data_IF_295721637784
#
_entry.id   IF_295721637784
#
_cell.length_a   1.000
_cell.length_b   1.000
_cell.length_c   1.000
_cell.angle_alpha   90.00
_cell.angle_beta   90.00
_cell.angle_gamma   90.00
#
_symmetry.space_group_name_H-M   'P 1'
#
loop_
_entity.id
_entity.type
_entity.pdbx_description
1 polymer ?
#
# COMPACT_ATOMS: atom_id res chain seq x y z
N UNK A 1 6.00 -7.68 -11.64
CA UNK A 1 4.85 -6.61 -12.16
C UNK A 1 6.01 -5.41 -12.14
N UNK A 2 6.25 -4.39 -13.25
CA UNK A 2 7.12 -3.56 -14.13
C UNK A 2 6.48 -2.09 -13.93
N UNK A 3 5.15 -1.72 -13.14
CA UNK A 3 4.77 -0.67 -13.47
C UNK A 3 5.60 0.51 -12.50
N UNK A 4 5.83 1.95 -13.03
CA UNK A 4 6.23 2.79 -12.14
C UNK A 4 5.17 3.53 -10.64
N UNK A 5 4.14 3.06 -11.06
CA UNK A 5 2.95 3.28 -10.12
C UNK A 5 1.92 2.13 -9.29
N UNK A 6 1.34 2.22 -8.09
CA UNK A 6 0.45 1.35 -8.13
C UNK A 6 -0.50 1.28 -8.19
N UNK A 7 -1.21 2.47 -9.20
CA UNK A 7 -2.20 2.09 -10.18
C UNK A 7 -1.40 1.47 -11.18
N UNK A 8 -1.01 1.30 -12.21
CA UNK A 8 -0.44 0.95 -12.94
C UNK A 8 -0.23 -0.56 -13.15
N UNK A 9 0.39 -0.91 -11.66
CA UNK A 9 0.37 -2.76 -11.50
C UNK A 9 -0.97 -3.18 -11.08
N UNK A 10 -1.81 -2.27 -10.24
CA UNK A 10 -3.71 -2.87 -9.78
C UNK A 10 -4.05 -3.18 -11.38
N UNK A 11 -3.81 -2.08 -12.42
CA UNK A 11 -4.60 -2.21 -13.63
C UNK A 11 -4.01 -3.44 -14.28
N UNK A 12 -2.87 -3.45 -14.32
CA UNK A 12 -2.41 -4.60 -15.63
C UNK A 12 -2.67 -6.01 -14.63
N UNK A 13 -2.49 -6.13 -13.70
CA UNK A 13 -3.46 -7.44 -12.62
C UNK A 13 -4.52 -7.92 -12.86
N UNK A 14 -5.22 -6.59 -12.86
CA UNK A 14 -6.91 -6.70 -12.62
C UNK A 14 -6.98 -6.72 -14.74
N UNK A 15 -6.74 -5.92 -15.68
CA UNK A 15 -7.02 -6.56 -16.77
C UNK A 15 -6.33 -7.78 -17.26
N UNK A 16 -5.09 -8.40 -16.81
CA UNK A 16 -4.52 -9.34 -17.16
C UNK A 16 -5.01 -10.30 -16.93
N UNK A 17 -5.88 -10.46 -15.52
CA UNK A 17 -7.03 -11.75 -15.19
C UNK A 17 -8.28 -11.64 -15.53
N UNK A 18 -8.87 -9.85 -15.88
CA UNK A 18 -10.42 -10.17 -16.76
C UNK A 18 -10.47 -11.23 -17.81
N UNK A 19 -9.01 -10.83 -18.91
CA UNK A 19 -8.47 -11.21 -20.55
C UNK A 19 -8.92 -12.70 -19.76
N UNK A 20 -7.70 -13.41 -19.13
CA UNK A 20 -7.74 -14.94 -18.77
C UNK A 20 -8.88 -15.28 -18.61
N UNK A 21 -9.92 -15.11 -17.81
CA UNK A 21 -11.22 -15.61 -16.84
C UNK A 21 -12.08 -15.03 -17.88
N UNK A 22 -12.16 -14.35 -18.58
CA UNK A 22 -13.45 -14.08 -19.37
C UNK A 22 -14.66 -13.15 -18.44
N UNK A 23 -14.11 -13.06 -17.18
CA UNK A 23 -15.10 -12.22 -16.12
C UNK A 23 -14.50 -10.61 -15.45
N UNK A 24 -15.30 -10.06 -15.31
CA UNK A 24 -14.80 -8.69 -14.22
C UNK A 24 -14.05 -9.33 -13.31
N UNK A 25 -12.79 -8.56 -13.19
CA UNK A 25 -11.56 -8.84 -12.47
C UNK A 25 -10.88 -7.37 -11.31
N UNK A 26 -11.42 -8.20 -10.10
CA UNK A 26 -10.32 -6.89 -9.26
C UNK A 26 -8.72 -7.29 -9.03
N UNK A 27 -8.49 -6.18 -9.22
CA UNK A 27 -6.68 -6.71 -8.27
C UNK A 27 -6.31 -5.36 -7.24
N UNK A 28 -5.31 -5.49 -6.60
CA UNK A 28 -5.18 -4.41 -5.93
C UNK A 28 -3.43 -4.45 -5.57
N UNK A 29 -3.03 -3.23 -5.41
CA UNK A 29 -1.61 -2.92 -5.38
C UNK A 29 -1.34 -1.66 -4.65
N UNK A 30 0.20 -2.17 -3.46
CA UNK A 30 0.52 -1.28 -2.74
C UNK A 30 1.91 -0.75 -2.60
N UNK A 31 2.07 0.03 -2.30
CA UNK A 31 3.31 1.28 -1.71
C UNK A 31 3.43 1.94 -0.88
N UNK A 32 4.65 1.93 -0.37
CA UNK A 32 4.90 3.04 0.78
C UNK A 32 5.67 4.05 -0.26
N UNK A 33 5.53 5.21 0.52
CA UNK A 33 5.81 6.57 -0.20
C UNK A 33 6.40 7.58 0.94
N UNK A 34 7.65 7.61 0.89
CA UNK A 34 8.32 8.72 2.14
C UNK A 34 8.96 10.23 1.60
N UNK A 35 8.29 10.84 1.80
CA UNK A 35 8.45 12.57 1.19
C UNK A 35 10.02 12.62 0.95
N UNK A 36 10.96 12.72 2.38
CA UNK A 36 12.35 12.71 2.48
C UNK A 36 12.89 11.86 1.69
N UNK A 37 12.59 10.51 1.32
CA UNK A 37 13.13 9.93 0.14
C UNK A 37 12.65 9.89 -1.54
N UNK A 38 11.60 11.48 -1.75
CA UNK A 38 11.11 11.31 -3.13
C UNK A 38 10.28 10.71 -3.16
N UNK A 39 9.36 9.91 -2.24
CA UNK A 39 8.63 9.19 -2.88
C UNK A 39 8.69 7.82 -2.72
N UNK A 40 10.26 6.99 -2.76
CA UNK A 40 10.59 6.10 -2.41
C UNK A 40 10.40 5.58 -1.00
N UNK A 41 10.04 3.67 -0.80
CA UNK A 41 10.60 2.73 -1.60
C UNK A 41 9.45 2.62 -2.82
N UNK A 42 7.93 3.19 -2.80
CA UNK A 42 6.88 3.47 -3.37
C UNK A 42 7.02 1.42 -4.01
N UNK A 43 6.20 1.51 -5.38
CA UNK A 43 5.74 -0.33 -5.70
C UNK A 43 7.11 -0.88 -5.50
N UNK A 44 8.29 -0.05 -5.32
CA UNK A 44 9.48 -1.85 -4.67
C UNK A 44 9.62 -2.13 -3.04
N UNK A 45 8.16 -1.10 -2.36
CA UNK A 45 8.31 -1.43 -1.36
C UNK A 45 8.59 -3.37 -0.82
N UNK A 46 7.61 -4.21 -1.10
CA UNK A 46 8.31 -5.54 -1.26
C UNK A 46 9.72 -5.91 -1.32
N UNK A 47 10.23 -5.34 -1.91
CA UNK A 47 12.28 -5.36 -2.67
C UNK A 47 12.76 -4.34 -2.44
N UNK A 48 12.90 -4.11 -1.77
CA UNK A 48 13.31 -2.30 -1.67
C UNK A 48 15.04 -2.15 -1.37
N UNK A 49 15.00 -3.66 -0.31
CA UNK A 49 16.72 -3.47 -0.18
C UNK A 49 17.30 -4.95 -1.08
N UNK A 50 16.73 -5.42 -2.26
CA UNK A 50 16.72 -6.38 -3.38
C UNK A 50 15.34 -7.34 -3.61
N UNK A 51 15.63 -8.26 -4.45
CA UNK A 51 14.55 -9.37 -4.88
C UNK A 51 14.40 -10.29 -3.98
N UNK A 52 15.18 -10.49 -3.27
CA UNK A 52 15.75 -11.54 -1.85
C UNK A 52 15.25 -11.09 -0.63
N UNK A 53 15.27 -9.47 -0.94
CA UNK A 53 14.99 -9.01 0.92
C UNK A 53 13.94 -9.81 1.65
N UNK A 54 14.15 -9.64 2.92
CA UNK A 54 13.07 -9.87 3.75
C UNK A 54 12.55 -7.94 4.15
N UNK A 55 11.21 -8.09 4.87
CA UNK A 55 11.16 -7.07 5.77
C UNK A 55 11.71 -6.62 6.38
N UNK A 56 12.51 -7.48 7.19
CA UNK A 56 13.44 -6.34 7.92
C UNK A 56 14.63 -6.07 7.61
N UNK A 57 14.95 -6.63 6.29
CA UNK A 57 15.94 -6.03 5.22
C UNK A 57 15.78 -4.62 4.66
N UNK A 58 14.35 -4.55 4.35
CA UNK A 58 13.58 -3.57 3.87
C UNK A 58 13.56 -2.18 4.99
N UNK A 59 12.93 -2.69 6.16
CA UNK A 59 13.04 -1.77 6.82
C UNK A 59 14.37 -0.95 7.35
N UNK A 60 15.17 -1.97 7.35
CA UNK A 60 16.72 -1.51 8.06
C UNK A 60 17.18 -0.49 7.00
N UNK A 61 17.06 -1.00 5.66
CA UNK A 61 17.47 0.22 4.69
C UNK A 61 16.91 1.74 4.68
N UNK A 62 15.33 1.61 4.98
CA UNK A 62 14.52 2.47 4.82
C UNK A 62 15.35 3.68 6.25
N UNK A 63 15.59 2.57 7.42
CA UNK A 63 15.64 3.73 8.31
C UNK A 63 17.35 3.71 8.28
N UNK A 64 18.22 3.24 7.96
CA UNK A 64 19.15 4.09 7.32
C UNK A 64 19.42 4.47 5.95
N UNK A 65 18.31 5.21 5.20
CA UNK A 65 18.59 6.01 4.10
C UNK A 65 17.85 7.29 4.67
N UNK A 66 17.19 7.26 6.03
CA UNK A 66 16.52 8.03 6.84
C UNK A 66 17.34 8.74 8.03
N UNK A 67 18.39 8.27 8.20
CA UNK A 67 19.72 9.14 9.40
C UNK A 67 20.04 10.17 9.09
N UNK A 68 19.57 11.12 9.88
CA UNK A 68 19.58 12.46 10.19
C UNK A 68 18.95 13.32 9.37
N UNK A 69 17.74 12.74 9.07
CA UNK A 69 16.26 13.16 8.78
C UNK A 69 15.76 13.34 9.97
N UNK A 70 15.08 15.09 10.23
CA UNK A 70 14.44 15.15 11.69
C UNK A 70 12.96 14.50 11.58
N UNK A 71 12.63 14.33 12.78
CA UNK A 71 11.05 13.69 12.45
C UNK A 71 10.24 13.96 12.08
N UNK A 72 10.26 15.76 11.81
CA UNK A 72 8.98 16.14 11.10
C UNK A 72 8.80 15.94 9.47
N UNK A 73 10.11 16.03 9.26
CA UNK A 73 10.56 15.77 7.64
C UNK A 73 10.24 13.85 7.46
N UNK A 74 10.63 12.80 8.06
CA UNK A 74 9.94 11.33 8.10
C UNK A 74 8.34 11.32 7.51
N UNK A 75 7.32 12.00 7.24
CA UNK A 75 6.03 12.07 6.81
C UNK A 75 6.17 10.89 5.65
N UNK A 76 5.16 10.11 5.52
CA UNK A 76 5.10 9.00 4.85
C UNK A 76 3.53 8.06 4.74
N UNK A 77 2.99 8.10 3.29
CA UNK A 77 1.81 7.37 3.33
C UNK A 77 1.81 5.59 2.66
N UNK A 78 1.41 4.89 3.53
CA UNK A 78 1.01 3.75 2.62
C UNK A 78 -0.24 4.21 1.51
N UNK A 79 -0.06 3.31 0.39
CA UNK A 79 -1.58 3.33 -0.27
C UNK A 79 -1.59 2.31 -0.89
N UNK A 80 -2.95 2.22 -1.11
CA UNK A 80 -3.39 0.95 -2.19
C UNK A 80 -4.44 1.42 -2.94
N UNK A 81 -3.72 0.73 -4.08
CA UNK A 81 -5.36 0.75 -5.44
C UNK A 81 -5.70 -0.20 -6.09
N UNK A 82 -7.11 0.06 -5.56
CA UNK A 82 -7.58 -1.32 -6.33
C UNK A 82 -8.26 -1.09 -7.74
N UNK A 83 -7.64 -1.64 -8.34
CA UNK A 83 -8.12 -1.72 -9.85
C UNK A 83 -9.59 -2.40 -10.38
N UNK A 84 -10.35 -2.38 -10.44
CA UNK A 84 -11.62 -3.52 -11.42
C UNK A 84 -11.46 -3.06 -13.18
N UNK A 85 -11.18 -4.20 -13.59
CA UNK A 85 -11.24 -4.92 -15.06
C UNK A 85 -12.57 -5.08 -15.76
N UNK A 86 -13.41 -5.39 -16.97
CA UNK A 86 -13.70 -6.36 -17.34
C UNK A 86 -12.66 -6.64 -18.65
N UNK A 87 -13.28 -7.78 -19.55
CA UNK A 87 -12.83 -8.64 -20.51
C UNK A 87 -12.52 -7.78 -21.80
N UNK A 88 -12.83 -6.34 -21.85
CA UNK A 88 -12.70 -5.77 -22.63
C UNK A 88 -11.45 -4.59 -22.97
N UNK A 89 -10.98 -4.99 -21.63
CA UNK A 89 -9.54 -4.00 -21.23
C UNK A 89 -10.14 -2.73 -20.45
N UNK A 90 -11.97 -2.42 -20.32
CA UNK A 90 -12.25 -0.98 -19.68
C UNK A 90 -11.67 -1.45 -17.98
N UNK A 91 -11.50 -0.11 -17.69
CA UNK A 91 -10.86 -0.11 -16.16
C UNK A 91 -10.99 1.16 -15.13
N UNK A 92 -11.22 1.16 -13.96
CA UNK A 92 -11.79 1.99 -12.87
C UNK A 92 -10.86 1.58 -11.98
N UNK A 93 -10.47 3.03 -10.86
CA UNK A 93 -9.54 2.70 -9.98
C UNK A 93 -9.51 3.52 -8.88
N UNK A 94 -9.54 2.78 -7.90
CA UNK A 94 -9.77 3.74 -6.46
C UNK A 94 -8.69 3.88 -5.52
N UNK A 95 -8.60 4.27 -4.17
CA UNK A 95 -7.50 4.36 -3.38
C UNK A 95 -7.97 4.14 -2.00
N UNK A 96 -6.99 4.09 -1.54
CA UNK A 96 -7.20 4.57 0.17
C UNK A 96 -5.45 4.57 0.31
N UNK A 97 -5.61 5.49 1.51
CA UNK A 97 -4.16 6.29 1.80
C UNK A 97 -4.16 5.92 3.51
N UNK A 98 -3.20 6.04 3.97
CA UNK A 98 -3.05 5.90 5.41
C UNK A 98 -1.59 7.04 5.36
N UNK A 99 -1.55 7.93 6.20
CA UNK A 99 -0.63 9.15 6.48
C UNK A 99 0.28 8.42 7.70
N UNK A 100 1.69 8.83 8.11
CA UNK A 100 2.05 8.03 9.39
C UNK A 100 3.19 9.09 9.04
N UNK A 101 4.71 8.69 10.02
CA UNK A 101 5.51 9.08 10.14
C UNK A 101 6.53 7.95 10.14
N UNK A 102 7.88 7.76 9.29
CA UNK A 102 8.94 6.97 9.84
C UNK A 102 9.22 7.10 11.28
N UNK A 103 9.45 6.21 11.98
CA UNK A 103 10.52 6.14 13.30
C UNK A 103 12.02 5.96 12.65
N UNK A 104 12.59 6.33 14.21
CA UNK A 104 13.89 6.25 13.92
C UNK A 104 14.32 4.75 14.42
N UNK A 105 13.62 4.04 14.92
CA UNK A 105 13.79 2.25 15.52
C UNK A 105 12.41 1.77 15.11
N UNK A 106 12.77 0.58 15.57
CA UNK A 106 11.62 -0.56 15.56
C UNK A 106 10.66 -0.25 16.97
N UNK A 107 9.51 -0.31 16.76
CA UNK A 107 8.48 -0.70 17.85
C UNK A 107 7.16 -1.35 17.50
N UNK A 108 6.78 -2.44 18.22
CA UNK A 108 5.82 -3.56 18.21
C UNK A 108 7.04 -3.85 17.58
N UNK A 109 5.80 -5.71 17.85
CA UNK A 109 6.25 -6.82 16.83
C UNK A 109 5.00 -7.73 16.03
N UNK A 110 4.02 -7.12 16.10
CA UNK A 110 3.11 -7.54 15.40
C UNK A 110 2.68 -6.94 13.60
N UNK A 111 1.58 -7.70 12.80
CA UNK A 111 1.76 -7.30 11.43
C UNK A 111 2.63 -7.78 10.84
N UNK A 112 3.33 -6.89 9.66
CA UNK A 112 3.95 -7.34 8.63
C UNK A 112 4.27 -5.98 7.85
N UNK A 113 5.40 -6.18 7.29
CA UNK A 113 6.05 -5.12 5.86
C UNK A 113 6.77 -3.80 7.24
N UNK A 114 6.24 -3.21 6.71
CA UNK A 114 7.23 -1.64 7.57
C UNK A 114 6.03 -1.30 8.20
N UNK A 115 5.16 -2.01 9.39
CA UNK A 115 4.10 -1.84 10.17
C UNK A 115 5.19 -1.48 11.56
N UNK A 116 6.33 -2.08 11.91
CA UNK A 116 7.35 -1.50 12.50
C UNK A 116 7.95 -0.42 13.09
N UNK A 117 7.85 0.22 12.03
CA UNK A 117 8.67 1.70 11.62
C UNK A 117 7.70 2.68 11.41
N UNK A 118 6.19 2.27 10.94
CA UNK A 118 4.97 3.09 10.41
C UNK A 118 3.96 3.69 11.65
N UNK A 119 4.65 4.86 11.90
CA UNK A 119 3.71 5.48 13.12
C UNK A 119 2.92 6.53 12.42
N UNK A 120 1.45 6.11 13.20
CA UNK A 120 0.25 6.70 13.19
C UNK A 120 0.09 8.11 14.49
N UNK A 121 0.39 9.11 14.06
CA UNK A 121 0.59 10.20 15.33
C UNK A 121 -1.17 10.39 16.10
N UNK A 122 -2.19 10.04 14.86
CA UNK A 122 -3.49 10.56 15.65
C UNK A 122 -3.92 8.80 16.50
N UNK A 123 -2.73 7.81 17.01
CA UNK A 123 -3.11 7.24 16.99
C UNK A 123 -2.10 6.02 18.47
N UNK A 124 -1.39 7.92 18.22
CA UNK A 124 0.25 7.25 19.27
C UNK A 124 0.88 6.16 19.46
N UNK A 125 0.70 5.49 18.20
CA UNK A 125 1.20 4.05 18.06
C UNK A 125 1.94 3.81 16.49
N UNK A 126 2.86 2.97 16.50
CA UNK A 126 3.31 2.15 15.22
C UNK A 126 2.36 0.99 15.02
N UNK A 127 1.75 0.93 13.31
CA UNK A 127 1.10 -0.06 13.53
C UNK A 127 1.28 -1.66 13.63
N UNK A 128 2.48 -1.80 13.98
CA UNK A 128 3.07 -3.51 14.46
C UNK A 128 2.54 -3.23 15.86
N UNK A 129 2.48 -2.17 17.13
CA UNK A 129 1.86 -2.01 18.42
C UNK A 129 -0.25 -2.43 18.12
N UNK A 130 -0.16 -1.84 17.22
CA UNK A 130 -1.62 -2.39 16.96
C UNK A 130 -2.23 -3.72 16.81
N UNK A 131 -3.58 -3.81 17.28
CA UNK A 131 -4.12 -5.28 17.53
C UNK A 131 -4.77 -5.26 15.61
N UNK A 132 -5.05 -6.52 15.13
CA UNK A 132 -5.43 -6.69 13.62
C UNK A 132 -6.94 -5.83 14.12
N UNK A 133 -7.78 -5.57 15.07
CA UNK A 133 -8.39 -4.93 14.83
C UNK A 133 -8.63 -3.65 14.54
N UNK A 134 -8.13 -3.13 15.30
CA UNK A 134 -7.69 -1.63 15.10
C UNK A 134 -6.56 -0.95 13.64
N UNK A 135 -5.98 -1.82 13.52
CA UNK A 135 -4.84 -1.70 12.25
C UNK A 135 -6.14 -1.55 11.16
N UNK A 136 -7.13 -2.69 11.38
CA UNK A 136 -7.98 -3.35 9.99
C UNK A 136 -9.59 -1.73 9.78
N UNK A 137 -9.03 -0.90 10.89
CA UNK A 137 -10.19 0.38 10.74
C UNK A 137 -9.85 1.41 10.56
N UNK A 138 -8.40 1.61 10.52
CA UNK A 138 -8.08 3.32 9.71
C UNK A 138 -6.33 2.49 8.25
N UNK A 139 -6.51 1.19 8.49
CA UNK A 139 -5.31 0.94 7.46
C UNK A 139 -5.78 1.30 5.95
N UNK A 140 -4.75 2.25 4.76
CA UNK A 140 -5.15 1.80 3.03
C UNK A 140 -5.69 1.23 2.42
N UNK A 141 -5.55 -0.26 2.95
CA UNK A 141 -6.39 -1.47 2.19
C UNK A 141 -7.78 -1.19 2.90
N UNK A 142 -7.86 -0.99 4.05
CA UNK A 142 -9.59 -1.45 4.26
C UNK A 142 -10.30 -0.04 3.74
N UNK A 143 -9.69 0.93 3.58
CA UNK A 143 -10.32 2.14 3.06
C UNK A 143 -10.46 2.02 1.45
N UNK A 144 -8.90 1.40 1.04
CA UNK A 144 -9.34 1.55 -0.52
C UNK A 144 -10.42 0.12 -1.13
N UNK A 145 -10.83 -1.01 -0.28
CA UNK A 145 -11.71 -1.82 -0.41
C UNK A 145 -13.32 -1.11 -0.03
N UNK A 146 -13.13 -0.44 1.13
CA UNK A 146 -14.23 0.65 1.21
C UNK A 146 -14.58 0.93 -0.25
N UNK A 147 -13.77 1.57 -0.49
CA UNK A 147 -14.18 2.40 -1.77
C UNK A 147 -14.92 2.29 -2.94
N UNK A 148 -13.88 0.63 -3.14
CA UNK A 148 -14.19 -0.28 -4.19
C UNK A 148 -15.59 -0.29 -4.35
N UNK A 149 -16.72 -0.59 -3.38
CA UNK A 149 -17.76 -0.43 -3.18
C UNK A 149 -18.60 0.04 -4.51
N UNK A 150 -17.80 1.43 -4.55
CA UNK A 150 -18.68 2.45 -5.59
C UNK A 150 -18.38 1.58 -7.38
N UNK A 151 -17.42 1.12 -7.37
CA UNK A 151 -17.03 0.29 -8.62
C UNK A 151 -18.03 -0.85 -8.93
N UNK A 152 -18.34 -1.47 -7.79
CA UNK A 152 -19.74 -2.60 -8.16
C UNK A 152 -20.41 -2.06 -8.24
N UNK A 153 -21.55 -1.00 -7.83
CA UNK A 153 -22.73 -0.83 -7.80
C UNK A 153 -22.95 0.09 -9.16
N UNK A 154 -21.18 0.95 -9.39
CA UNK A 154 -21.73 1.28 -10.99
C UNK A 154 -22.15 0.57 -12.09
N UNK A 155 -21.50 -0.67 -12.10
CA UNK A 155 -21.84 -2.05 -12.56
C UNK A 155 -22.97 -2.78 -12.11
N UNK A 156 -23.51 -2.32 -11.44
CA UNK A 156 -24.79 -3.34 -10.54
C UNK A 156 -25.66 -3.96 -11.42
N UNK A 157 -25.47 -3.84 -12.59
CA UNK A 157 -26.69 -4.12 -13.60
C UNK A 157 -26.00 -5.04 -14.58
N UNK A 158 -25.44 -6.20 -13.64
CA UNK A 158 -24.41 -6.97 -14.46
C UNK A 158 -25.97 -8.60 -14.36
N UNK A 159 -26.24 -8.68 -15.30
CA UNK A 159 -27.31 -9.50 -15.42
C UNK A 159 -26.51 -11.08 -15.95
#
# INVERSE_FOLDING_TARGET
>A
EDGLTCQANAVKKAVATAKFTGHWALADDTGLEVDALQGRPGVYAARYAGEHATYEDNCQKLLQELHGVPSDQRTARFITVVALANPDGETETVEGVLEGIITQEFHGTGGFGYDPVFYVPQLGKTLAEMTFAEKNRISHRAQAVTNAKSLLTTHGHLA
#
